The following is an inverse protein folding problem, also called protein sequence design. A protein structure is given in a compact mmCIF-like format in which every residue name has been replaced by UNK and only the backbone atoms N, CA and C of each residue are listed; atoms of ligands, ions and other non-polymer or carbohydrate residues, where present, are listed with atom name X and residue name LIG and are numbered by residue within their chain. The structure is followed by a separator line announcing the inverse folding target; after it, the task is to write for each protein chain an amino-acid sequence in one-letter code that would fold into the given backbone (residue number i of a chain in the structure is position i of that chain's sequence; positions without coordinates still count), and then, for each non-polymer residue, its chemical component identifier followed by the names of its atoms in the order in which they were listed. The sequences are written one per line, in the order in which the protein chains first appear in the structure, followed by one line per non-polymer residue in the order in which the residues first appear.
data_IF_830095296496
#
_entry.id   IF_830095296496
#
_cell.length_a   1.000
_cell.length_b   1.000
_cell.length_c   1.000
_cell.angle_alpha   90.00
_cell.angle_beta   90.00
_cell.angle_gamma   90.00
#
_symmetry.space_group_name_H-M   'P 1'
#
loop_
_entity.id
_entity.type
_entity.pdbx_description
1 polymer ?
#
# COMPACT_ATOMS: atom_id res chain seq x y z
N UNK A 1 38.48 -39.29 48.23
CA UNK A 1 38.76 -38.59 47.53
C UNK A 1 38.23 -38.00 45.98
N UNK A 2 37.48 -39.36 46.01
CA UNK A 2 37.30 -39.78 44.56
C UNK A 2 35.65 -39.14 43.74
N UNK A 3 34.63 -39.06 44.91
CA UNK A 3 33.43 -38.85 44.55
C UNK A 3 33.38 -36.95 44.55
N UNK A 4 34.40 -36.25 44.57
CA UNK A 4 34.15 -34.60 44.40
C UNK A 4 34.26 -34.27 42.81
N UNK A 5 34.92 -34.87 42.19
CA UNK A 5 35.79 -34.81 40.61
C UNK A 5 34.60 -35.23 39.87
N UNK A 6 33.87 -36.11 39.69
CA UNK A 6 32.89 -36.75 38.59
C UNK A 6 31.50 -35.80 39.22
N UNK A 7 31.18 -34.93 40.55
CA UNK A 7 30.49 -34.19 41.05
C UNK A 7 30.80 -32.38 39.75
N UNK A 8 31.76 -32.30 39.97
CA UNK A 8 32.87 -31.27 39.15
C UNK A 8 32.35 -31.62 37.76
N UNK A 9 32.25 -32.45 37.15
CA UNK A 9 32.59 -33.00 35.50
C UNK A 9 30.74 -33.03 34.81
N UNK A 10 29.73 -33.55 35.88
CA UNK A 10 28.40 -33.44 35.63
C UNK A 10 27.73 -32.16 35.67
N UNK A 11 28.56 -31.23 36.94
CA UNK A 11 27.64 -30.00 37.04
C UNK A 11 28.12 -28.96 35.68
N UNK A 12 29.93 -29.28 34.92
CA UNK A 12 29.79 -28.39 34.03
C UNK A 12 29.18 -28.84 32.86
N UNK A 13 29.33 -29.90 32.44
CA UNK A 13 28.39 -30.45 31.49
C UNK A 13 26.87 -30.00 31.79
N UNK A 14 26.12 -29.93 32.31
CA UNK A 14 24.74 -29.52 33.14
C UNK A 14 24.79 -27.69 32.80
N UNK A 15 25.74 -27.46 33.34
CA UNK A 15 26.02 -25.64 32.64
C UNK A 15 25.92 -25.52 30.97
N UNK A 16 26.97 -25.97 30.58
CA UNK A 16 26.89 -26.18 29.20
C UNK A 16 25.84 -26.82 28.42
N UNK A 17 24.96 -27.37 29.00
CA UNK A 17 23.61 -28.14 28.57
C UNK A 17 22.65 -27.00 28.60
N UNK A 18 22.77 -26.10 29.70
CA UNK A 18 21.76 -25.19 30.35
C UNK A 18 22.22 -23.92 29.65
N UNK A 19 23.36 -23.70 28.94
CA UNK A 19 23.58 -22.33 28.19
C UNK A 19 23.27 -22.64 26.87
N UNK A 20 23.48 -23.92 26.38
CA UNK A 20 23.04 -24.59 24.71
C UNK A 20 21.17 -24.51 24.84
N UNK A 21 20.68 -24.29 25.84
CA UNK A 21 19.34 -24.58 26.30
C UNK A 21 18.73 -23.38 25.75
N UNK A 22 19.70 -22.30 26.96
CA UNK A 22 19.04 -20.74 26.77
C UNK A 22 19.55 -20.24 25.54
N UNK A 23 20.58 -20.68 24.63
CA UNK A 23 20.47 -19.83 23.43
C UNK A 23 20.47 -20.47 22.72
N UNK A 24 19.64 -21.54 22.38
CA UNK A 24 18.33 -22.16 21.69
C UNK A 24 17.11 -21.33 21.54
N UNK A 25 16.48 -21.02 23.22
CA UNK A 25 15.41 -20.17 23.32
C UNK A 25 15.78 -19.34 23.40
N UNK A 26 16.41 -18.25 22.82
CA UNK A 26 16.77 -16.90 22.57
C UNK A 26 17.62 -17.27 21.44
N UNK A 27 17.42 -17.67 20.11
CA UNK A 27 17.37 -17.84 18.61
C UNK A 27 16.33 -16.68 18.07
N UNK A 28 16.38 -15.63 17.85
CA UNK A 28 15.49 -15.46 17.06
C UNK A 28 14.50 -16.75 16.11
N UNK A 29 13.26 -16.70 16.20
CA UNK A 29 12.60 -17.36 15.51
C UNK A 29 13.23 -16.81 13.89
N UNK A 30 13.46 -17.94 12.66
CA UNK A 30 13.73 -17.51 11.56
C UNK A 30 12.95 -16.70 10.88
N UNK A 31 13.40 -15.44 11.33
CA UNK A 31 12.23 -14.34 10.24
C UNK A 31 12.44 -15.11 8.65
N UNK A 32 10.98 -15.11 8.48
CA UNK A 32 10.98 -15.98 7.33
C UNK A 32 11.40 -15.12 6.48
N UNK A 33 12.64 -15.35 5.32
CA UNK A 33 13.61 -14.71 4.53
C UNK A 33 12.17 -14.07 3.99
N UNK A 34 12.30 -12.65 3.84
CA UNK A 34 10.99 -11.97 3.06
C UNK A 34 11.17 -12.05 1.75
N UNK A 35 10.27 -12.69 1.01
CA UNK A 35 10.29 -13.53 -0.27
C UNK A 35 9.64 -12.13 -0.93
N UNK A 36 10.61 -11.37 -1.29
CA UNK A 36 9.62 -10.65 -1.99
C UNK A 36 8.64 -10.34 -3.42
N UNK A 37 7.64 -9.92 -3.40
CA UNK A 37 6.45 -9.71 -4.24
C UNK A 37 7.00 -8.87 -5.30
N UNK A 38 7.65 -9.29 -6.96
CA UNK A 38 7.76 -8.47 -7.73
C UNK A 38 6.15 -8.14 -8.40
N UNK A 39 6.94 -6.69 -8.76
CA UNK A 39 5.61 -6.15 -10.02
C UNK A 39 5.31 -7.40 -11.16
N UNK A 40 4.03 -6.83 -11.30
CA UNK A 40 3.40 -7.85 -12.61
C UNK A 40 3.65 -6.94 -14.08
N UNK A 41 4.07 -5.41 -13.65
CA UNK A 41 4.49 -4.65 -14.62
C UNK A 41 5.43 -3.33 -14.02
N UNK A 42 6.16 -3.05 -14.49
CA UNK A 42 7.02 -2.10 -14.39
C UNK A 42 8.06 -1.32 -15.73
N UNK A 43 7.87 0.20 -15.62
CA UNK A 43 7.79 0.99 -16.93
C UNK A 43 9.04 1.71 -15.91
N UNK A 44 9.59 2.12 -16.98
CA UNK A 44 11.22 2.88 -16.70
C UNK A 44 11.00 4.50 -16.74
N UNK A 45 11.63 5.45 -16.09
CA UNK A 45 11.84 7.42 -15.38
C UNK A 45 12.19 7.04 -16.92
N UNK A 46 11.69 6.72 -18.31
CA UNK A 46 13.03 7.01 -19.46
C UNK A 46 12.74 8.29 -20.55
N UNK A 47 11.75 9.45 -19.71
CA UNK A 47 11.03 10.46 -20.61
C UNK A 47 10.13 10.74 -21.01
N UNK A 48 9.06 9.27 -20.94
CA UNK A 48 7.92 9.16 -21.41
C UNK A 48 7.08 9.03 -20.27
N UNK A 49 7.29 8.77 -18.72
CA UNK A 49 6.73 8.13 -17.96
C UNK A 49 7.36 8.35 -16.40
N UNK A 50 6.56 8.71 -15.50
CA UNK A 50 7.46 8.94 -14.37
C UNK A 50 6.36 8.75 -12.96
N UNK A 51 5.13 8.71 -13.01
CA UNK A 51 4.60 8.75 -12.07
C UNK A 51 3.03 7.97 -12.98
N UNK A 52 2.65 6.77 -11.96
CA UNK A 52 1.81 5.93 -11.95
C UNK A 52 0.68 6.19 -11.07
N UNK A 53 -0.12 6.30 -11.77
CA UNK A 53 -1.70 6.40 -11.40
C UNK A 53 -2.65 4.98 -11.34
N UNK A 54 -2.77 4.80 -10.43
CA UNK A 54 -3.13 2.67 -10.59
C UNK A 54 -4.54 3.58 -10.87
N UNK A 55 -5.09 2.18 -11.49
CA UNK A 55 -6.77 2.52 -11.84
C UNK A 55 -7.46 0.88 -11.97
N UNK A 56 -8.08 0.87 -12.60
CA UNK A 56 -9.38 -0.44 -12.47
C UNK A 56 -9.53 -1.72 -13.41
N UNK A 57 -9.72 -3.01 -13.41
CA UNK A 57 -10.34 -3.61 -13.95
C UNK A 57 -11.27 -3.21 -14.76
N UNK A 58 -11.22 -3.30 -15.90
CA UNK A 58 -12.73 -2.32 -16.76
C UNK A 58 -13.84 -3.69 -16.64
N UNK A 59 -14.57 -3.76 -16.21
CA UNK A 59 -15.72 -4.29 -16.41
C UNK A 59 -17.34 -3.99 -17.33
N UNK A 60 -17.23 -2.25 -17.86
CA UNK A 60 -18.60 -2.58 -17.67
C UNK A 60 -18.64 -2.98 -19.37
N UNK A 61 -19.94 -2.32 -20.32
CA UNK A 61 -20.38 -2.19 -20.97
C UNK A 61 -20.10 -1.41 -22.20
N UNK A 62 -19.93 -0.45 -22.11
CA UNK A 62 -20.02 1.04 -23.03
C UNK A 62 -18.44 0.67 -23.95
N UNK A 63 -17.41 0.21 -23.27
CA UNK A 63 -16.07 -0.04 -24.28
C UNK A 63 -15.96 -1.94 -24.18
N UNK A 64 -16.04 -2.46 -24.68
CA UNK A 64 -16.26 -4.12 -25.10
C UNK A 64 -14.43 -4.33 -25.56
N UNK A 65 -14.06 -3.56 -26.07
CA UNK A 65 -11.87 -3.77 -26.03
C UNK A 65 -11.23 -3.87 -24.95
N UNK A 66 -12.07 -3.00 -24.07
CA UNK A 66 -11.39 -3.03 -22.70
C UNK A 66 -11.72 -4.18 -21.52
N UNK A 67 -12.63 -4.55 -22.02
CA UNK A 67 -13.37 -5.66 -20.89
C UNK A 67 -12.02 -6.50 -20.11
N UNK A 68 -12.17 -7.09 -19.14
CA UNK A 68 -11.05 -7.76 -17.74
C UNK A 68 -9.76 -7.16 -17.72
N UNK A 69 -9.32 -6.28 -18.82
CA UNK A 69 -8.04 -5.30 -18.47
C UNK A 69 -7.72 -4.72 -17.57
N UNK A 70 -6.85 -3.91 -17.31
CA UNK A 70 -6.03 -3.53 -16.05
C UNK A 70 -5.91 -1.74 -16.71
N UNK A 71 -7.04 -0.77 -16.46
CA UNK A 71 -6.24 0.28 -17.20
C UNK A 71 -5.62 1.19 -15.64
N UNK A 72 -4.60 2.29 -15.90
CA UNK A 72 -3.75 2.42 -15.63
C UNK A 72 -2.85 3.90 -16.37
N UNK A 73 -2.68 4.66 -16.17
CA UNK A 73 -2.36 6.25 -16.82
C UNK A 73 -0.99 6.30 -16.23
N UNK A 74 -0.03 7.29 -16.47
CA UNK A 74 0.75 8.33 -16.02
C UNK A 74 0.55 9.76 -15.41
N UNK A 75 0.39 10.54 -14.33
CA UNK A 75 0.73 11.84 -14.19
C UNK A 75 0.86 12.54 -14.67
N UNK A 76 2.54 12.27 -14.60
CA UNK A 76 3.35 13.33 -15.36
C UNK A 76 3.53 13.11 -17.33
N UNK A 77 2.96 12.54 -17.92
CA UNK A 77 3.09 12.24 -19.63
C UNK A 77 1.87 12.25 -19.94
N UNK A 78 0.44 11.96 -19.20
CA UNK A 78 -0.60 11.98 -19.95
C UNK A 78 -1.43 11.09 -20.54
N UNK A 79 -0.25 9.79 -20.21
CA UNK A 79 -0.51 8.70 -21.10
C UNK A 79 -1.58 7.32 -20.33
N UNK A 80 -2.47 6.66 -20.82
CA UNK A 80 -2.78 5.94 -20.12
C UNK A 80 -2.70 4.29 -21.27
N UNK A 81 -2.83 3.33 -20.36
CA UNK A 81 -2.43 1.88 -21.21
C UNK A 81 -3.50 0.89 -20.33
N UNK A 82 -3.51 -0.07 -21.39
CA UNK A 82 -4.43 -1.31 -20.91
C UNK A 82 -3.31 -2.37 -20.61
N UNK A 83 -3.65 -2.73 -19.31
CA UNK A 83 -2.52 -3.98 -18.90
C UNK A 83 -3.33 -5.43 -19.08
N UNK A 84 -3.30 -6.42 -19.85
CA UNK A 84 -4.02 -7.78 -19.68
C UNK A 84 -2.75 -8.51 -19.59
N UNK A 85 -3.64 -9.51 -18.57
CA UNK A 85 -2.41 -10.57 -18.41
C UNK A 85 -2.80 -11.94 -18.84
N UNK A 86 -2.05 -12.27 -19.37
CA UNK A 86 -1.98 -13.48 -20.64
C UNK A 86 -1.09 -14.70 -20.20
N UNK A 87 -1.16 -16.05 -20.72
CA UNK A 87 -0.41 -17.13 -20.30
C UNK A 87 0.60 -16.88 -20.48
N UNK A 88 1.36 -15.86 -21.73
CA UNK A 88 2.49 -15.72 -22.13
C UNK A 88 3.12 -14.56 -21.44
N UNK A 89 2.60 -13.76 -20.52
CA UNK A 89 2.95 -13.21 -19.69
C UNK A 89 1.55 -11.62 -19.72
N UNK A 90 2.38 -10.35 -18.42
CA UNK A 90 1.27 -9.28 -18.62
C UNK A 90 2.15 -8.58 -20.44
N UNK A 91 0.59 -8.27 -20.76
CA UNK A 91 0.28 -7.47 -22.49
C UNK A 91 0.30 -6.09 -22.44
N UNK A 92 0.69 -4.88 -22.55
CA UNK A 92 0.28 -3.87 -22.43
C UNK A 92 0.26 -2.88 -23.74
N UNK A 93 -1.10 -2.28 -23.63
CA UNK A 93 -1.80 -1.37 -24.86
C UNK A 93 -1.24 -0.08 -24.69
N UNK A 94 -0.95 0.84 -25.11
CA UNK A 94 -1.01 2.19 -25.18
C UNK A 94 -2.38 2.66 -25.78
N UNK A 95 -3.23 2.97 -24.87
CA UNK A 95 -4.80 3.65 -25.35
C UNK A 95 -4.80 4.81 -25.92
N UNK A 96 -3.99 5.99 -24.48
CA UNK A 96 -4.16 7.47 -25.11
C UNK A 96 -2.56 7.77 -24.68
N UNK A 97 -2.06 8.89 -25.49
CA UNK A 97 -1.43 9.87 -25.63
C UNK A 97 -1.70 11.20 -25.79
N UNK A 98 -1.75 12.02 -24.73
CA UNK A 98 -2.29 13.22 -24.50
C UNK A 98 -1.60 14.63 -25.57
N UNK A 99 -0.29 13.87 -25.00
CA UNK A 99 0.84 15.02 -25.73
C UNK A 99 1.05 14.90 -27.74
N UNK A 100 0.57 13.70 -27.92
CA UNK A 100 1.02 13.28 -29.13
C UNK A 100 -0.55 13.39 -29.91
N UNK A 101 -1.66 13.32 -29.16
CA UNK A 101 -2.82 13.67 -30.15
C UNK A 101 -2.64 14.87 -30.36
N UNK A 102 -3.11 15.21 -31.51
CA UNK A 102 -3.08 16.59 -31.79
C UNK A 102 -4.95 17.11 -31.47
N UNK A 103 -5.77 16.30 -31.29
CA UNK A 103 -7.11 16.59 -30.65
C UNK A 103 -7.34 17.00 -28.86
N UNK A 104 -6.16 17.02 -28.32
CA UNK A 104 -6.08 18.07 -26.44
C UNK A 104 -5.16 18.92 -26.99
N UNK A 105 -5.98 19.72 -26.53
CA UNK A 105 -5.53 21.37 -26.25
C UNK A 105 -4.95 21.25 -25.21
N UNK A 106 -4.33 20.30 -24.12
CA UNK A 106 -3.21 20.87 -22.66
C UNK A 106 -3.52 18.64 -22.83
N UNK A 107 -1.86 18.65 -21.86
CA UNK A 107 -1.90 17.37 -21.21
C UNK A 107 -2.92 16.58 -20.50
N UNK A 108 -3.41 15.28 -20.51
CA UNK A 108 -3.80 14.88 -19.60
C UNK A 108 -3.42 14.49 -18.48
N UNK A 109 -3.88 14.94 -16.92
CA UNK A 109 -2.86 14.64 -15.91
C UNK A 109 -3.87 13.76 -15.10
N UNK A 110 -3.59 12.66 -15.61
CA UNK A 110 -4.45 11.36 -14.63
C UNK A 110 -4.10 11.42 -13.43
N UNK A 111 -5.13 11.83 -12.78
CA UNK A 111 -4.92 12.17 -11.07
C UNK A 111 -5.69 10.85 -10.48
N UNK A 112 -6.32 10.51 -11.09
CA UNK A 112 -7.38 9.30 -10.21
C UNK A 112 -8.03 8.27 -11.67
N UNK A 113 -8.24 7.29 -11.30
CA UNK A 113 -9.64 6.35 -11.97
C UNK A 113 -10.42 5.93 -11.02
N UNK A 114 -11.92 6.04 -11.37
CA UNK A 114 -12.94 5.66 -10.96
C UNK A 114 -14.17 4.79 -11.65
N UNK A 115 -14.70 3.84 -10.90
CA UNK A 115 -16.00 3.51 -12.02
C UNK A 115 -17.37 4.07 -11.61
N UNK A 116 -18.19 3.74 -12.13
CA UNK A 116 -19.41 4.13 -11.07
C UNK A 116 -20.34 3.07 -11.13
N UNK A 117 -21.38 2.80 -10.80
CA UNK A 117 -22.35 1.74 -10.14
C UNK A 117 -22.47 0.68 -11.34
N UNK A 118 -22.37 1.03 -12.69
CA UNK A 118 -22.57 0.12 -13.56
C UNK A 118 -21.02 -0.49 -13.89
N UNK A 119 -19.55 -0.33 -13.41
CA UNK A 119 -18.55 -0.65 -13.75
C UNK A 119 -18.21 0.04 -14.84
N UNK A 120 -18.85 1.58 -15.17
CA UNK A 120 -18.05 2.45 -16.54
C UNK A 120 -16.74 3.13 -16.10
N UNK A 121 -15.84 3.11 -16.72
CA UNK A 121 -14.37 4.04 -15.97
C UNK A 121 -14.34 5.48 -16.24
N UNK A 122 -14.41 5.70 -15.62
CA UNK A 122 -13.85 7.45 -15.56
C UNK A 122 -12.54 7.70 -15.14
N UNK A 123 -11.85 8.80 -15.53
CA UNK A 123 -10.50 9.43 -15.03
C UNK A 123 -10.76 10.55 -14.64
N UNK A 124 -10.02 11.22 -13.91
CA UNK A 124 -9.88 12.62 -13.08
C UNK A 124 -8.56 13.15 -13.52
N UNK A 125 -8.79 14.03 -14.61
CA UNK A 125 -7.54 14.95 -14.91
C UNK A 125 -7.57 15.90 -13.41
N UNK A 126 -6.11 15.85 -13.22
CA UNK A 126 -5.67 17.45 -12.40
C UNK A 126 -6.16 18.39 -13.01
N UNK A 127 -6.24 18.59 -14.28
CA UNK A 127 -6.49 19.93 -15.03
C UNK A 127 -8.04 20.50 -14.58
N UNK A 128 -9.00 19.61 -14.10
CA UNK A 128 -10.59 19.99 -13.58
C UNK A 128 -11.37 18.99 -14.65
N UNK A 129 -11.57 18.22 -15.37
CA UNK A 129 -12.19 17.63 -16.34
C UNK A 129 -12.20 16.10 -15.71
N UNK A 130 -14.00 15.40 -15.83
CA UNK A 130 -13.45 14.18 -15.72
C UNK A 130 -13.82 13.79 -16.97
N UNK A 131 -13.07 12.35 -17.38
CA UNK A 131 -13.43 12.19 -18.24
C UNK A 131 -13.73 10.63 -18.69
N UNK A 132 -14.58 10.07 -19.67
CA UNK A 132 -15.31 8.95 -19.04
C UNK A 132 -14.69 8.19 -21.32
N UNK A 133 -14.61 6.89 -20.22
CA UNK A 133 -14.11 6.13 -21.83
C UNK A 133 -15.11 5.81 -22.46
N UNK A 134 -15.11 5.35 -23.99
CA UNK A 134 -15.85 5.62 -24.86
C UNK A 134 -15.77 4.86 -25.98
N UNK A 135 -16.39 3.67 -27.00
CA UNK A 135 -16.35 3.14 -28.07
C UNK A 135 -17.21 2.94 -28.86
N UNK A 136 -16.99 3.56 -29.91
CA UNK A 136 -17.83 3.55 -31.02
C UNK A 136 -16.94 3.18 -32.47
N UNK A 137 -18.11 2.23 -33.53
CA UNK A 137 -17.35 1.59 -34.41
C UNK A 137 -15.88 0.80 -34.27
N UNK A 138 -15.38 0.17 -33.39
CA UNK A 138 -14.16 -0.20 -32.86
C UNK A 138 -13.02 0.86 -32.39
N UNK A 139 -13.69 2.50 -32.24
CA UNK A 139 -12.06 3.72 -31.81
C UNK A 139 -12.81 3.61 -30.20
N UNK A 140 -11.88 4.05 -29.58
CA UNK A 140 -11.68 4.34 -28.28
C UNK A 140 -11.38 5.55 -28.26
N UNK A 141 -12.32 6.54 -27.34
CA UNK A 141 -11.75 7.65 -27.04
C UNK A 141 -12.42 7.84 -25.50
N UNK A 142 -12.05 9.17 -25.16
CA UNK A 142 -12.14 9.93 -24.23
C UNK A 142 -12.94 10.69 -24.23
N UNK A 143 -14.52 11.14 -23.77
CA UNK A 143 -15.22 12.41 -23.75
C UNK A 143 -15.52 12.92 -22.28
N UNK A 144 -15.79 13.94 -22.43
CA UNK A 144 -16.07 14.83 -20.99
C UNK A 144 -17.32 14.57 -20.78
N UNK A 145 -17.28 14.26 -19.63
CA UNK A 145 -18.54 13.34 -18.93
C UNK A 145 -19.57 14.35 -18.08
N UNK A 146 -18.87 15.33 -17.91
CA UNK A 146 -19.75 16.82 -17.21
C UNK A 146 -19.82 17.94 -17.92
N UNK A 147 -20.05 18.17 -19.41
CA UNK A 147 -19.73 19.54 -19.94
C UNK A 147 -20.33 20.42 -18.98
N UNK A 148 -19.20 21.20 -19.20
CA UNK A 148 -19.75 22.97 -18.83
C UNK A 148 -19.44 23.07 -16.83
N UNK A 149 -19.14 21.66 -16.30
CA UNK A 149 -18.53 21.50 -14.85
C UNK A 149 -17.33 21.46 -14.93
N UNK A 150 -16.26 22.14 -13.60
CA UNK A 150 -14.84 22.03 -13.62
C UNK A 150 -14.81 21.87 -12.77
N UNK A 151 -13.99 21.17 -12.32
CA UNK A 151 -13.71 20.48 -10.64
C UNK A 151 -12.34 21.08 -10.18
N UNK A 152 -11.72 21.40 -8.68
CA UNK A 152 -10.74 22.04 -8.53
C UNK A 152 -9.71 20.85 -7.98
N UNK A 153 -8.38 20.93 -8.53
CA UNK A 153 -7.50 19.82 -8.42
C UNK A 153 -8.25 18.25 -8.25
N UNK A 154 -9.01 17.72 -8.82
CA UNK A 154 -9.69 16.25 -8.91
C UNK A 154 -8.29 15.31 -8.63
N UNK A 155 -8.74 14.54 -7.36
CA UNK A 155 -7.88 13.61 -6.78
C UNK A 155 -8.68 12.12 -6.48
N UNK A 156 -9.74 12.27 -7.07
CA UNK A 156 -10.08 10.73 -6.39
C UNK A 156 -11.88 10.66 -7.29
N UNK A 157 -12.39 9.58 -7.25
CA UNK A 157 -13.38 9.13 -7.89
C UNK A 157 -13.90 8.16 -7.05
N UNK A 158 -15.21 8.19 -6.72
CA UNK A 158 -16.13 7.07 -5.83
C UNK A 158 -17.78 7.19 -6.26
N UNK A 159 -18.20 5.76 -6.26
CA UNK A 159 -19.34 5.63 -6.15
C UNK A 159 -20.16 5.50 -5.64
N UNK A 160 -21.54 6.00 -4.97
CA UNK A 160 -22.26 5.71 -3.80
C UNK A 160 -23.38 4.44 -3.43
N UNK A 161 -23.38 3.81 -5.00
CA UNK A 161 -24.25 2.98 -4.71
C UNK A 161 -25.56 2.84 -4.78
N UNK A 162 -25.56 4.61 -5.22
CA UNK A 162 -27.12 4.95 -5.30
C UNK A 162 -27.39 5.39 -6.96
N UNK A 163 -26.42 5.21 -7.61
CA UNK A 163 -26.38 5.55 -8.91
C UNK A 163 -25.45 7.03 -9.26
N UNK A 164 -24.71 7.68 -7.70
CA UNK A 164 -24.05 8.64 -8.57
C UNK A 164 -22.40 8.57 -8.38
N UNK A 165 -21.31 9.18 -8.90
CA UNK A 165 -20.30 9.29 -9.28
C UNK A 165 -19.66 10.75 -8.46
N UNK A 166 -18.83 10.66 -7.17
CA UNK A 166 -18.42 11.83 -6.53
C UNK A 166 -17.21 11.84 -6.95
N UNK A 167 -16.96 13.27 -7.42
CA UNK A 167 -15.15 13.99 -7.21
C UNK A 167 -14.57 14.26 -5.87
N UNK A 168 -13.79 13.82 -5.39
CA UNK A 168 -12.85 14.50 -4.09
C UNK A 168 -11.55 15.82 -5.09
N UNK A 169 -12.04 16.72 -4.51
CA UNK A 169 -11.17 17.91 -4.77
C UNK A 169 -10.21 18.01 -3.91
N UNK A 170 -9.14 17.87 -3.99
CA UNK A 170 -7.68 17.82 -3.03
C UNK A 170 -7.79 19.19 -2.07
N UNK A 171 -8.41 20.09 -2.41
CA UNK A 171 -8.80 21.79 -1.44
C UNK A 171 -9.74 21.11 -0.17
N UNK A 172 -10.43 20.19 -0.15
CA UNK A 172 -10.99 19.34 0.80
C UNK A 172 -12.71 19.38 0.57
N UNK A 173 -12.97 19.20 -0.46
CA UNK A 173 -14.34 19.19 -0.96
C UNK A 173 -14.93 17.74 -1.64
N UNK A 174 -15.94 17.26 -1.59
CA UNK A 174 -16.54 16.22 -2.43
C UNK A 174 -17.41 16.53 -2.67
N UNK A 175 -17.71 16.81 -4.55
CA UNK A 175 -18.38 16.80 -5.55
C UNK A 175 -19.44 16.08 -6.37
N UNK A 176 -21.02 15.33 -5.54
CA UNK A 176 -21.30 14.66 -6.55
C UNK A 176 -22.02 15.21 -7.36
N UNK A 177 -21.81 15.22 -9.15
CA UNK A 177 -22.35 15.45 -9.88
C UNK A 177 -23.94 14.66 -10.43
N UNK A 178 -24.94 15.56 -10.30
CA UNK A 178 -26.12 14.80 -11.19
C UNK A 178 -27.07 15.57 -11.88
N UNK A 179 -27.47 14.90 -13.15
CA UNK A 179 -28.45 15.77 -13.93
C UNK A 179 -27.89 17.31 -14.39
N UNK A 180 -26.59 17.05 -14.75
CA UNK A 180 -25.97 18.61 -15.69
C UNK A 180 -25.44 19.74 -14.38
N UNK A 181 -25.89 19.05 -12.79
CA UNK A 181 -25.68 19.96 -11.50
C UNK A 181 -24.21 19.14 -10.86
N UNK A 182 -24.04 20.39 -9.59
CA UNK A 182 -22.85 19.98 -9.25
C UNK A 182 -23.38 20.07 -7.54
N UNK A 183 -23.21 19.47 -6.89
CA UNK A 183 -24.01 19.04 -5.44
C UNK A 183 -22.74 19.03 -4.68
N UNK A 184 -22.59 19.79 -3.50
CA UNK A 184 -21.15 19.87 -2.44
C UNK A 184 -21.43 18.65 -1.38
N UNK A 185 -21.29 17.41 -1.30
CA UNK A 185 -21.67 16.83 -0.55
C UNK A 185 -21.30 16.99 1.10
N UNK A 186 -19.35 16.95 0.98
CA UNK A 186 -18.71 17.68 2.12
C UNK A 186 -17.95 18.86 1.60
N UNK A 187 -17.77 19.66 2.39
CA UNK A 187 -16.84 20.86 2.33
C UNK A 187 -16.29 20.56 3.59
N UNK A 188 -14.43 20.20 3.79
CA UNK A 188 -14.02 20.72 5.35
C UNK A 188 -12.76 20.95 4.93
N UNK A 189 -12.76 22.29 4.25
CA UNK A 189 -11.51 22.88 3.72
C UNK A 189 -10.65 23.46 4.40
N UNK A 190 -11.60 23.89 5.86
CA UNK A 190 -10.50 24.15 7.22
C UNK A 190 -9.86 23.57 7.33
N UNK A 191 -10.21 22.30 7.77
CA UNK A 191 -9.89 21.19 8.36
C UNK A 191 -8.23 20.47 7.50
N UNK A 192 -8.08 20.99 6.14
CA UNK A 192 -7.51 20.42 5.22
C UNK A 192 -6.03 21.10 5.60
N UNK A 193 -5.18 20.66 4.87
CA UNK A 193 -4.04 20.93 4.73
C UNK A 193 -3.66 20.60 2.86
N UNK A 194 -3.70 21.49 2.27
CA UNK A 194 -3.27 21.38 0.40
C UNK A 194 -2.04 22.51 0.75
N UNK A 195 -1.55 22.97 1.22
CA UNK A 195 -0.41 23.58 0.79
C UNK A 195 1.30 22.88 -0.12
N UNK A 196 0.63 21.67 -0.29
CA UNK A 196 2.24 20.95 -0.77
C UNK A 196 1.46 19.69 -2.02
N UNK A 197 1.74 19.56 -2.95
CA UNK A 197 1.39 19.05 -3.89
C UNK A 197 0.59 17.30 -3.34
N UNK A 198 1.25 16.40 -2.74
CA UNK A 198 0.59 14.83 -1.96
C UNK A 198 -0.08 15.30 -0.78
N UNK A 199 -0.23 16.32 -0.23
CA UNK A 199 -1.28 16.95 0.97
C UNK A 199 -2.77 17.54 0.35
N UNK A 200 -4.01 16.92 0.85
CA UNK A 200 -5.11 17.41 0.90
C UNK A 200 -6.21 16.22 1.28
N UNK A 201 -7.27 16.52 0.69
CA UNK A 201 -8.39 15.58 0.60
C UNK A 201 -8.01 14.86 -0.16
N UNK A 202 -7.70 13.40 0.01
CA UNK A 202 -7.10 12.39 -0.75
C UNK A 202 -7.76 11.03 -1.28
N UNK A 203 -8.68 10.85 -0.35
CA UNK A 203 -9.14 9.64 -0.09
C UNK A 203 -10.84 9.32 0.13
N UNK A 204 -11.61 8.80 -0.71
CA UNK A 204 -13.20 8.58 -0.25
C UNK A 204 -13.63 7.63 -0.90
N UNK A 205 -14.18 6.57 0.21
CA UNK A 205 -15.49 5.59 0.22
C UNK A 205 -16.58 5.69 0.76
N UNK A 206 -17.56 5.41 -0.11
CA UNK A 206 -18.92 5.20 0.72
C UNK A 206 -19.01 3.81 1.09
N UNK A 207 -19.64 3.81 2.20
CA UNK A 207 -20.07 2.25 2.68
C UNK A 207 -20.45 1.65 2.01
N UNK A 208 -20.78 0.15 1.89
CA UNK A 208 -21.43 -0.49 0.87
C UNK A 208 -23.28 -0.41 1.03
N UNK A 209 -23.33 -0.03 2.10
CA UNK A 209 -24.58 0.04 2.54
C UNK A 209 -24.96 1.91 2.88
N UNK A 210 -24.42 2.54 2.26
CA UNK A 210 -24.60 3.87 2.00
C UNK A 210 -25.78 4.46 2.23
N UNK A 211 -26.66 3.56 0.78
CA UNK A 211 -28.05 4.66 0.53
C UNK A 211 -28.80 3.93 1.81
N UNK A 212 -28.53 3.27 2.65
CA UNK A 212 -29.22 2.98 3.89
C UNK A 212 -29.33 3.31 5.03
N UNK A 213 -27.69 3.94 5.23
CA UNK A 213 -26.81 4.07 6.34
C UNK A 213 -26.37 5.62 6.49
N UNK A 214 -26.37 6.06 4.94
CA UNK A 214 -25.54 7.53 4.79
C UNK A 214 -24.37 6.96 4.90
N UNK A 215 -23.34 6.32 5.74
CA UNK A 215 -21.89 6.46 5.95
C UNK A 215 -20.93 6.37 5.06
N UNK A 216 -20.06 7.29 5.36
CA UNK A 216 -19.25 7.39 4.22
C UNK A 216 -17.54 8.07 5.28
N UNK A 217 -16.64 7.64 4.27
CA UNK A 217 -15.17 7.90 5.01
C UNK A 217 -14.40 8.53 4.29
N UNK A 218 -13.53 9.80 4.73
CA UNK A 218 -12.64 10.30 3.74
C UNK A 218 -10.66 10.53 4.42
N UNK A 219 -10.26 10.35 4.03
CA UNK A 219 -8.69 10.46 4.17
C UNK A 219 -8.63 12.27 3.80
N UNK A 220 -7.73 12.90 4.90
CA UNK A 220 -7.23 14.01 4.62
C UNK A 220 -5.79 14.14 5.21
N UNK A 221 -4.72 15.14 4.83
CA UNK A 221 -3.74 15.56 5.66
C UNK A 221 -4.40 17.02 6.60
N UNK A 222 -4.25 16.89 7.73
CA UNK A 222 -4.84 18.00 8.80
C UNK A 222 -4.05 19.11 8.54
N UNK A 223 -5.22 20.53 8.77
CA UNK A 223 -4.07 21.39 8.65
C UNK A 223 -3.20 22.08 10.12
N UNK A 224 -3.59 21.52 11.18
CA UNK A 224 -2.59 21.51 12.61
C UNK A 224 -1.56 21.05 12.34
N UNK A 225 -1.50 19.71 11.96
CA UNK A 225 -0.03 19.22 12.46
C UNK A 225 0.43 18.57 11.41
N UNK A 226 -0.25 17.94 10.00
CA UNK A 226 -0.24 17.20 8.90
C UNK A 226 -0.07 15.99 9.34
N UNK A 227 -0.91 15.74 10.03
CA UNK A 227 -0.98 14.29 9.92
C UNK A 227 -1.63 13.77 9.21
N UNK A 228 -2.16 12.32 8.73
CA UNK A 228 -2.98 11.97 7.21
C UNK A 228 -4.26 11.32 8.43
N UNK A 229 -5.05 11.72 8.37
CA UNK A 229 -6.37 11.34 9.01
C UNK A 229 -7.56 10.50 8.39
N UNK A 230 -7.99 9.58 8.85
CA UNK A 230 -8.95 8.86 8.37
C UNK A 230 -10.46 9.12 9.43
N UNK A 231 -11.02 9.22 8.53
CA UNK A 231 -12.57 10.30 9.51
C UNK A 231 -13.75 9.30 8.41
N UNK A 232 -14.55 9.38 9.20
CA UNK A 232 -16.15 8.59 9.27
C UNK A 232 -17.03 9.80 9.41
N UNK A 233 -18.06 10.24 7.77
CA UNK A 233 -19.15 11.16 8.06
C UNK A 233 -20.33 10.97 8.00
N UNK A 234 -21.67 11.22 8.35
CA UNK A 234 -22.64 10.78 7.89
C UNK A 234 -23.43 11.52 6.85
N UNK A 235 -24.54 11.32 6.02
CA UNK A 235 -25.24 11.97 5.18
C UNK A 235 -26.62 11.62 5.75
N UNK A 236 -27.51 12.80 5.34
CA UNK A 236 -28.97 12.20 5.90
C UNK A 236 -29.65 12.50 4.57
N UNK A 237 -30.70 11.66 4.52
CA UNK A 237 -31.89 11.47 3.51
C UNK A 237 -32.20 12.98 3.31
N UNK A 238 -32.57 13.92 2.79
CA UNK A 238 -33.58 14.84 2.47
C UNK A 238 -35.14 14.47 2.11
N UNK A 239 -35.74 15.27 1.83
CA UNK A 239 -36.99 14.68 1.39
C UNK A 239 -37.33 14.00 -0.14
N UNK A 240 -36.42 14.26 -0.86
CA UNK A 240 -36.45 13.35 -1.91
C UNK A 240 -35.84 11.88 -1.62
N UNK A 241 -35.02 11.59 -0.61
CA UNK A 241 -34.83 10.82 -0.15
C UNK A 241 -32.87 10.66 -0.26
N UNK A 242 -32.67 11.41 -1.38
CA UNK A 242 -31.70 11.75 -1.60
C UNK A 242 -30.29 11.92 -0.60
N UNK A 243 -29.25 11.67 -0.35
CA UNK A 243 -27.89 11.69 0.62
C UNK A 243 -26.70 12.79 -0.47
N UNK A 244 -27.85 13.75 -0.17
CA UNK A 244 -26.18 15.22 -0.98
C UNK A 244 -25.56 16.09 0.19
N UNK A 245 -25.84 15.68 1.36
CA UNK A 245 -25.31 16.72 2.61
C UNK A 245 -24.49 16.35 3.21
N UNK A 246 -23.82 16.10 3.70
CA UNK A 246 -22.92 15.48 4.68
C UNK A 246 -23.14 16.37 5.99
N UNK A 247 -23.69 15.77 7.48
CA UNK A 247 -23.54 16.36 8.46
C UNK A 247 -21.67 16.43 9.10
N UNK A 248 -21.70 17.66 8.94
CA UNK A 248 -20.32 17.78 9.63
C UNK A 248 -20.22 17.93 11.39
N UNK A 249 -21.26 17.99 11.65
CA UNK A 249 -20.90 17.31 13.56
C UNK A 249 -21.02 15.74 13.46
N UNK A 250 -21.09 15.01 12.52
CA UNK A 250 -21.09 13.58 13.07
C UNK A 250 -19.63 12.80 12.69
N UNK A 251 -18.58 13.59 12.60
CA UNK A 251 -17.80 13.33 12.16
C UNK A 251 -16.82 12.70 13.09
N UNK A 252 -16.70 10.85 12.96
CA UNK A 252 -15.61 10.09 13.55
C UNK A 252 -14.41 10.10 13.44
N UNK A 253 -13.36 10.71 14.10
CA UNK A 253 -12.07 10.24 13.47
C UNK A 253 -11.59 8.45 14.15
N UNK A 254 -11.08 8.06 12.88
CA UNK A 254 -10.90 6.50 13.27
C UNK A 254 -9.02 6.19 13.61
N UNK A 255 -8.18 7.04 12.48
CA UNK A 255 -7.16 6.63 12.70
C UNK A 255 -6.65 8.09 12.13
N UNK A 256 -5.33 8.59 13.45
CA UNK A 256 -4.69 9.38 12.58
C UNK A 256 -3.20 8.30 12.51
N UNK A 257 -2.35 9.20 11.56
CA UNK A 257 -0.88 8.54 11.46
C UNK A 257 -0.15 10.11 11.05
N UNK A 258 1.22 10.10 11.63
CA UNK A 258 1.83 11.04 11.81
C UNK A 258 2.62 10.94 10.66
N UNK A 259 2.42 12.16 9.61
CA UNK A 259 3.31 11.97 8.28
C UNK A 259 4.90 12.85 8.56
N UNK A 260 6.22 11.52 8.51
CA UNK A 260 6.98 12.54 8.74
C UNK A 260 7.88 13.58 8.06
N UNK A 261 7.58 13.69 6.45
CA UNK A 261 7.10 14.92 5.16
C UNK A 261 6.24 14.74 4.99
N UNK A 262 6.02 16.22 4.06
CA UNK A 262 4.58 16.72 3.08
C UNK A 262 4.54 15.52 1.69
N UNK A 263 5.47 14.47 1.44
CA UNK A 263 5.26 13.95 0.11
C UNK A 263 5.05 12.40 1.18
N UNK A 264 4.78 11.35 -0.03
CA UNK A 264 4.39 9.67 -0.03
C UNK A 264 3.03 9.74 1.24
N UNK A 265 2.26 10.66 1.36
CA UNK A 265 1.24 10.74 2.03
C UNK A 265 -0.05 9.48 1.71
N UNK A 266 -0.10 8.61 0.42
CA UNK A 266 -0.70 7.70 -0.32
C UNK A 266 -2.15 8.41 0.56
N UNK A 267 -3.16 7.80 1.12
CA UNK A 267 -4.30 8.11 1.43
C UNK A 267 -5.42 7.57 0.52
N UNK A 268 -5.41 6.66 -0.54
CA UNK A 268 -6.29 5.99 -1.50
C UNK A 268 -7.21 5.30 -0.37
N UNK A 269 -8.38 5.12 -0.65
CA UNK A 269 -9.99 4.43 0.02
C UNK A 269 -11.07 3.45 -0.83
N UNK A 270 -10.61 2.45 -0.90
CA UNK A 270 -11.78 1.67 -1.20
C UNK A 270 -12.46 0.35 -0.24
N UNK A 271 -13.28 0.41 -0.46
CA UNK A 271 -14.34 -1.11 0.01
C UNK A 271 -14.10 -2.10 -0.81
N UNK A 272 -13.61 -3.20 0.00
CA UNK A 272 -12.73 -4.91 -0.34
C UNK A 272 -14.15 -5.52 -0.70
N UNK A 273 -14.03 -6.25 -1.56
CA UNK A 273 -15.67 -7.17 -2.17
C UNK A 273 -15.80 -7.78 -0.65
N UNK A 274 -15.34 -7.81 0.81
CA UNK A 274 -14.91 -8.56 1.64
C UNK A 274 -15.71 -7.32 2.60
N UNK A 275 -16.31 -6.38 2.30
CA UNK A 275 -16.74 -5.39 3.11
C UNK A 275 -15.87 -5.05 4.48
N UNK A 276 -14.71 -4.80 4.18
CA UNK A 276 -13.90 -4.39 4.71
C UNK A 276 -13.23 -3.15 4.28
N UNK A 277 -12.86 -1.96 4.76
CA UNK A 277 -12.49 -0.49 4.27
C UNK A 277 -10.87 -1.00 3.95
N UNK A 278 -10.07 -0.22 3.02
CA UNK A 278 -8.82 -0.61 2.62
C UNK A 278 -8.28 0.84 2.75
N UNK A 279 -7.14 1.04 3.40
CA UNK A 279 -6.00 2.53 2.87
C UNK A 279 -5.01 1.93 3.00
N UNK A 280 -4.29 2.88 1.73
CA UNK A 280 -2.81 2.76 1.42
C UNK A 280 -2.05 3.89 1.80
N UNK A 281 -1.17 3.49 2.24
CA UNK A 281 -0.46 4.74 2.97
C UNK A 281 1.50 4.40 2.59
N UNK A 282 1.68 5.31 2.16
CA UNK A 282 3.28 5.87 1.32
C UNK A 282 3.99 5.30 2.90
N UNK A 283 5.90 5.64 2.33
CA UNK A 283 6.24 5.36 3.53
C UNK A 283 6.96 6.90 4.16
N UNK A 284 6.13 7.84 4.70
CA UNK A 284 6.53 8.36 5.22
C UNK A 284 6.45 9.98 4.11
N UNK A 285 7.38 9.58 3.19
CA UNK A 285 8.30 10.68 2.41
C UNK A 285 9.73 11.30 2.81
N UNK A 286 10.23 11.98 1.68
CA UNK A 286 12.02 12.29 1.66
C UNK A 286 12.08 10.93 0.56
N UNK A 287 13.17 11.10 0.00
CA UNK A 287 14.13 10.05 -0.82
C UNK A 287 14.32 8.52 -0.10
N UNK A 288 14.82 7.63 -0.89
CA UNK A 288 15.28 6.35 -0.32
C UNK A 288 14.78 5.64 0.87
N UNK A 289 13.20 5.92 1.44
CA UNK A 289 13.06 5.68 2.27
C UNK A 289 13.29 6.20 3.79
N UNK A 290 13.37 7.55 4.06
CA UNK A 290 14.37 7.91 5.03
C UNK A 290 14.27 8.01 6.56
N UNK A 291 13.47 7.40 6.63
CA UNK A 291 12.81 6.87 8.13
C UNK A 291 12.80 5.27 7.82
N UNK A 292 12.87 4.74 7.22
CA UNK A 292 13.22 3.45 7.11
C UNK A 292 11.40 2.60 7.43
N UNK A 293 10.46 3.00 7.25
CA UNK A 293 9.76 2.74 7.10
C UNK A 293 8.94 1.52 6.34
N UNK A 294 9.08 1.67 5.38
CA UNK A 294 8.54 0.42 4.52
C UNK A 294 9.00 -0.84 4.66
N UNK A 295 9.64 -1.27 5.51
CA UNK A 295 10.04 -2.80 6.28
C UNK A 295 9.76 -2.67 7.77
N UNK A 296 9.05 -1.74 8.16
CA UNK A 296 9.31 -1.60 9.77
C UNK A 296 7.65 -2.28 9.95
N UNK A 297 7.51 -2.91 10.42
CA UNK A 297 6.21 -3.68 10.73
C UNK A 297 5.46 -2.96 12.07
N UNK A 298 6.14 -2.09 12.58
CA UNK A 298 5.71 -1.70 13.61
C UNK A 298 5.22 -0.05 13.55
N UNK A 299 5.16 0.44 12.30
CA UNK A 299 4.94 1.49 11.91
C UNK A 299 3.12 1.21 10.62
N UNK A 300 2.16 2.08 10.14
CA UNK A 300 1.38 1.51 9.37
C UNK A 300 2.06 2.53 7.89
N UNK A 301 3.07 2.67 8.00
CA UNK A 301 3.42 3.43 6.93
C UNK A 301 4.23 2.58 5.74
N UNK A 302 4.43 2.56 4.54
CA UNK A 302 4.42 2.13 3.37
C UNK A 302 3.72 0.47 3.04
N UNK A 303 2.71 0.91 3.79
CA UNK A 303 1.65 -0.20 3.97
C UNK A 303 0.11 -0.15 3.34
N UNK A 304 -0.23 -1.02 3.16
CA UNK A 304 -1.91 -1.41 2.91
C UNK A 304 -2.33 -1.99 3.47
N UNK A 305 -3.39 -1.41 4.21
CA UNK A 305 -4.02 -1.80 5.66
C UNK A 305 -5.59 -1.98 5.05
N UNK A 306 -5.94 -2.66 6.61
CA UNK A 306 -7.43 -3.02 6.13
C UNK A 306 -8.01 -3.46 7.57
N UNK A 307 -9.30 -2.52 7.50
CA UNK A 307 -10.81 -2.48 8.54
C UNK A 307 -11.86 -3.02 8.92
N UNK A 308 -12.14 -3.75 9.95
CA UNK A 308 -13.40 -3.58 10.25
C UNK A 308 -14.30 -3.08 10.56
N UNK A 309 -14.93 -1.53 9.88
CA UNK A 309 -15.28 -0.55 10.50
C UNK A 309 -16.31 -0.38 10.61
N UNK A 310 -17.24 -1.70 10.91
CA UNK A 310 -18.54 -2.09 11.41
C UNK A 310 -18.58 -3.02 12.70
N UNK A 311 -17.35 -3.49 13.14
CA UNK A 311 -17.09 -4.00 14.31
C UNK A 311 -16.05 -2.89 15.21
N UNK A 312 -15.98 -2.99 16.34
CA UNK A 312 -15.26 -2.25 17.40
C UNK A 312 -15.32 -0.75 17.81
N UNK A 313 -14.97 -0.19 18.19
CA UNK A 313 -14.31 1.32 18.71
C UNK A 313 -13.17 1.94 18.51
N UNK A 314 -12.49 2.67 17.75
CA UNK A 314 -13.29 3.12 16.76
C UNK A 314 -13.13 2.09 15.38
N UNK A 315 -12.68 0.76 15.42
CA UNK A 315 -13.32 -0.31 14.60
C UNK A 315 -11.91 -1.35 15.01
N UNK A 316 -12.90 -2.47 14.52
CA UNK A 316 -12.02 -4.27 14.51
C UNK A 316 -10.76 -4.19 13.45
N UNK A 317 -10.44 -5.27 13.67
CA UNK A 317 -9.46 -5.76 13.32
C UNK A 317 -9.57 -7.53 12.37
N UNK A 318 -9.72 -7.43 11.30
CA UNK A 318 -10.27 -9.02 10.30
C UNK A 318 -9.48 -9.83 11.32
N UNK A 319 -10.09 -11.17 11.60
CA UNK A 319 -9.22 -12.21 12.00
C UNK A 319 -8.14 -12.39 11.09
N UNK A 320 -8.29 -12.79 9.85
CA UNK A 320 -7.85 -12.70 8.54
C UNK A 320 -6.52 -11.54 8.37
N UNK A 321 -6.19 -10.96 9.27
CA UNK A 321 -5.05 -10.32 8.73
C UNK A 321 -3.74 -10.68 9.01
N UNK A 322 -2.59 -10.62 8.44
CA UNK A 322 -1.58 -11.31 8.73
C UNK A 322 -0.90 -11.18 9.83
N UNK A 323 -0.92 -9.67 10.36
CA UNK A 323 -0.35 -9.92 11.36
C UNK A 323 -1.78 -9.36 12.93
N UNK A 324 -2.70 -9.95 12.69
CA UNK A 324 -3.49 -10.03 13.64
C UNK A 324 -2.86 -10.78 15.32
N UNK A 325 -2.47 -11.45 15.02
CA UNK A 325 -2.18 -12.45 16.48
C UNK A 325 -0.87 -11.93 16.54
N UNK A 326 0.20 -10.84 16.06
CA UNK A 326 1.64 -10.00 16.39
C UNK A 326 2.45 -10.52 14.88
N UNK A 327 3.12 -9.68 15.30
CA UNK A 327 4.66 -9.51 15.01
C UNK A 327 4.58 -8.76 13.55
N UNK A 328 3.56 -7.75 13.55
CA UNK A 328 3.51 -6.06 13.08
C UNK A 328 1.89 -6.03 13.77
N UNK A 329 2.52 -4.48 13.09
CA UNK A 329 0.90 -3.56 13.65
C UNK A 329 -1.00 -4.55 12.71
N UNK A 330 -1.50 -4.79 13.46
CA UNK A 330 -2.19 -5.73 13.40
C UNK A 330 -3.30 -5.51 11.73
N UNK A 331 -3.48 -4.06 11.65
CA UNK A 331 -4.06 -3.07 10.15
C UNK A 331 -3.48 -3.68 9.05
N UNK A 332 -1.84 -4.12 8.98
CA UNK A 332 -1.48 -4.04 7.95
C UNK A 332 -1.95 -5.36 7.22
N UNK A 333 -1.88 -5.42 5.97
CA UNK A 333 -2.37 -6.54 5.24
C UNK A 333 -1.14 -6.51 3.92
N UNK A 334 -0.84 -5.54 3.76
CA UNK A 334 0.85 -5.99 2.88
C UNK A 334 1.92 -4.78 3.60
N UNK A 335 3.07 -4.86 3.04
CA UNK A 335 4.14 -3.59 3.28
C UNK A 335 5.09 -4.05 1.84
N UNK A 336 5.97 -2.88 2.48
CA UNK A 336 7.16 -2.46 1.72
C UNK A 336 6.83 -1.66 0.39
N UNK A 337 6.17 -1.06 0.35
CA UNK A 337 5.88 -0.15 -0.53
C UNK A 337 6.20 1.53 -0.42
N UNK A 338 6.67 2.20 -1.93
CA UNK A 338 6.97 3.77 -1.55
C UNK A 338 5.85 4.71 -1.56
N UNK A 339 4.80 4.46 -2.80
CA UNK A 339 3.99 5.24 -2.51
C UNK A 339 2.84 4.72 -3.35
N UNK A 340 1.86 3.78 -2.28
CA UNK A 340 0.89 3.40 -3.06
C UNK A 340 -0.42 4.40 -3.41
N UNK A 341 -0.46 5.19 -3.78
CA UNK A 341 -1.09 5.81 -3.54
C UNK A 341 -2.38 5.92 -4.21
N UNK A 342 -2.49 4.60 -5.23
CA UNK A 342 -4.05 4.16 -5.73
C UNK A 342 -3.86 2.64 -6.18
N UNK A 343 -5.09 1.68 -5.37
CA UNK A 343 -5.14 0.30 -5.99
C UNK A 343 -6.91 0.20 -5.91
N UNK A 344 -6.95 -0.79 -6.36
CA UNK A 344 -8.63 -1.03 -6.76
C UNK A 344 -8.83 -2.83 -7.01
N UNK A 345 -10.12 -3.13 -6.67
CA UNK A 345 -10.61 -4.84 -6.50
C UNK A 345 -10.88 -4.74 -8.14
N UNK A 346 -10.66 -5.82 -8.28
CA UNK A 346 -11.25 -5.93 -9.53
C UNK A 346 -12.50 -7.01 -9.47
N UNK A 347 -13.79 -6.19 -9.61
CA UNK A 347 -14.96 -6.69 -9.33
C UNK A 347 -15.31 -8.25 -9.28
N UNK A 348 -14.97 -8.85 -10.57
CA UNK A 348 -15.22 -9.87 -10.65
C UNK A 348 -14.32 -11.34 -9.93
N UNK A 349 -13.16 -11.06 -9.91
CA UNK A 349 -12.25 -11.96 -9.03
C UNK A 349 -11.97 -11.63 -8.03
N UNK A 350 -12.19 -10.39 -7.39
CA UNK A 350 -11.48 -10.06 -6.14
C UNK A 350 -10.19 -9.83 -6.01
N UNK A 351 -9.46 -10.25 -7.08
CA UNK A 351 -8.14 -9.47 -6.86
C UNK A 351 -7.94 -8.11 -6.74
N UNK A 352 -6.50 -7.59 -5.96
CA UNK A 352 -6.42 -6.60 -5.53
C UNK A 352 -5.36 -5.76 -6.64
N UNK A 353 -5.78 -5.13 -7.64
CA UNK A 353 -4.43 -4.06 -8.31
C UNK A 353 -4.06 -3.03 -7.41
N UNK A 354 -2.57 -2.68 -7.33
CA UNK A 354 -2.13 -1.56 -6.95
C UNK A 354 -0.94 -0.80 -7.86
N UNK A 355 -1.19 0.74 -8.18
CA UNK A 355 0.00 1.08 -8.26
C UNK A 355 0.98 1.64 -7.40
N UNK A 356 2.04 1.09 -7.72
CA UNK A 356 3.36 2.14 -6.82
C UNK A 356 4.31 3.05 -7.42
N UNK A 357 4.32 4.38 -6.74
CA UNK A 357 5.41 5.35 -7.24
C UNK A 357 6.46 4.79 -6.81
N UNK A 358 7.62 5.13 -7.84
CA UNK A 358 8.84 4.68 -7.79
C UNK A 358 9.56 6.13 -7.24
N UNK A 359 10.75 6.28 -7.25
CA UNK A 359 11.86 6.84 -6.62
C UNK A 359 12.54 7.52 -7.96
N UNK A 360 13.73 6.85 -8.41
CA UNK A 360 14.32 7.18 -9.63
C UNK A 360 14.56 6.64 -11.25
N UNK A 361 14.17 5.60 -11.15
CA UNK A 361 14.03 4.70 -12.05
C UNK A 361 12.81 3.61 -12.95
N UNK A 362 12.00 3.24 -11.74
CA UNK A 362 10.56 2.43 -12.01
C UNK A 362 9.42 2.61 -11.35
N UNK A 363 8.60 2.80 -12.22
CA UNK A 363 7.05 2.67 -11.99
C UNK A 363 6.61 1.33 -11.92
N UNK A 364 5.71 1.01 -10.75
CA UNK A 364 5.03 -0.71 -10.65
C UNK A 364 3.43 -0.63 -10.58
N UNK A 365 3.10 -1.96 -11.38
CA UNK A 365 1.64 -2.52 -10.85
C UNK A 365 1.87 -4.23 -10.37
N UNK A 366 1.41 -3.68 -9.09
CA UNK A 366 1.10 -4.45 -8.29
C UNK A 366 -0.03 -6.02 -8.43
N UNK A 367 -0.12 -6.95 -7.85
CA UNK A 367 -0.73 -8.02 -7.61
C UNK A 367 -0.93 -8.18 -5.96
N UNK A 368 -1.78 -7.45 -5.09
CA UNK A 368 -1.75 -7.65 -3.82
C UNK A 368 -2.19 -8.93 -3.38
N UNK A 369 -1.28 -9.45 -2.58
CA UNK A 369 -1.51 -10.99 -1.82
C UNK A 369 -1.07 -10.87 -0.30
N UNK A 370 -1.86 -11.53 0.83
CA UNK A 370 -1.45 -11.23 1.90
C UNK A 370 -0.47 -11.30 2.52
N UNK A 371 -0.27 -10.49 3.50
CA UNK A 371 1.18 -10.57 3.78
C UNK A 371 2.14 -10.10 3.37
N UNK A 372 2.25 -9.73 1.55
CA UNK A 372 2.82 -9.98 0.86
C UNK A 372 4.14 -8.90 1.01
N UNK A 373 5.41 -8.78 1.26
CA UNK A 373 6.44 -7.68 1.12
C UNK A 373 6.44 -7.22 -0.54
N UNK A 374 6.80 -6.10 -0.85
CA UNK A 374 6.93 -5.46 -1.99
C UNK A 374 8.12 -4.85 -2.37
N UNK A 375 9.09 -4.66 -1.35
CA UNK A 375 10.33 -4.90 -1.32
C UNK A 375 11.29 -3.06 -1.04
N UNK A 376 10.47 -2.05 -1.18
CA UNK A 376 10.78 -0.83 -0.85
C UNK A 376 11.19 -0.78 0.17
N UNK A 377 12.55 -0.05 0.76
CA UNK A 377 13.62 0.28 -0.23
C UNK A 377 14.56 -0.12 -0.13
N UNK A 378 14.37 -1.85 -0.22
CA UNK A 378 15.48 -2.81 -1.05
C UNK A 378 15.05 -2.99 -2.61
N UNK A 379 14.26 -3.02 -3.17
CA UNK A 379 13.96 -3.04 -4.71
C UNK A 379 12.91 -1.72 -5.09
N UNK A 380 13.38 -1.47 -6.06
CA UNK A 380 12.45 -0.39 -6.83
C UNK A 380 12.08 -1.28 -8.35
N UNK A 381 11.02 -1.64 -8.46
CA UNK A 381 10.57 -2.90 -9.70
C UNK A 381 11.36 -3.74 -9.10
N UNK A 382 12.02 -4.31 -9.74
CA UNK A 382 12.87 -5.96 -9.97
C UNK A 382 14.39 -5.86 -10.21
N UNK A 383 14.56 -4.06 -9.64
CA UNK A 383 15.99 -3.43 -9.80
C UNK A 383 16.06 -3.42 -8.04
N UNK A 384 17.68 -3.85 -7.84
CA UNK A 384 18.09 -3.50 -6.57
C UNK A 384 17.95 -1.90 -6.13
N UNK A 385 17.42 -1.26 -4.82
CA UNK A 385 17.62 -0.14 -4.81
C UNK A 385 19.21 0.36 -4.16
N UNK A 386 19.71 0.86 -4.29
CA UNK A 386 20.90 1.30 -3.32
C UNK A 386 20.46 2.00 -2.22
N UNK A 387 19.97 2.01 -1.07
CA UNK A 387 19.38 2.93 -0.79
C UNK A 387 20.76 3.55 0.57
N UNK A 388 21.32 5.26 0.46
CA UNK A 388 22.26 5.50 1.29
C UNK A 388 22.09 5.02 2.71
N UNK A 389 20.85 5.00 3.17
CA UNK A 389 20.67 4.60 4.98
C UNK A 389 21.38 3.39 5.57
N UNK A 390 22.07 4.03 6.47
CA UNK A 390 22.38 2.46 7.06
C UNK A 390 21.73 1.29 7.48
N UNK A 391 19.95 1.25 7.94
CA UNK A 391 19.83 0.88 8.32
C UNK A 391 19.43 -0.28 7.29
N UNK A 392 19.48 -0.28 6.15
CA UNK A 392 19.08 -0.74 4.39
C UNK A 392 20.85 -1.63 4.16
N UNK A 393 21.89 -0.87 5.28
CA UNK A 393 23.26 -1.30 4.37
C UNK A 393 23.62 -3.05 4.48
N UNK A 394 24.53 -3.34 3.68
CA UNK A 394 25.05 -4.95 3.84
C UNK A 394 23.84 -6.03 2.97
N UNK A 395 22.44 -5.47 2.78
CA UNK A 395 21.54 -6.33 1.93
C UNK A 395 22.11 -6.51 0.25
N UNK A 396 22.22 -7.28 0.16
CA UNK A 396 22.73 -7.86 -1.32
C UNK A 396 21.41 -8.49 -1.74
N UNK A 397 21.06 -7.86 -2.87
CA UNK A 397 19.53 -8.72 -3.74
C UNK A 397 19.54 -9.78 -3.98
N UNK A 398 20.43 -10.56 -3.46
CA UNK A 398 20.29 -12.14 -3.71
C UNK A 398 18.95 -12.80 -3.19
N UNK A 399 18.06 -12.01 -2.46
CA UNK A 399 17.01 -12.59 -2.17
C UNK A 399 16.90 -13.16 -0.47
N UNK A 400 18.01 -12.75 -0.02
CA UNK A 400 18.49 -13.15 1.51
C UNK A 400 18.82 -11.92 2.23
N UNK A 401 17.97 -11.57 3.55
CA UNK A 401 18.63 -11.07 4.69
C UNK A 401 19.87 -11.12 5.05
N UNK A 402 20.68 -10.26 4.66
CA UNK A 402 21.90 -10.09 5.38
C UNK A 402 22.44 -10.21 6.82
N UNK A 403 20.89 -9.80 7.45
CA UNK A 403 21.09 -10.03 8.98
C UNK A 403 20.60 -11.02 9.33
N UNK A 404 20.12 -11.93 8.76
CA UNK A 404 19.48 -13.64 8.65
C UNK A 404 21.35 -14.26 8.69
N UNK A 405 21.94 -13.77 7.67
CA UNK A 405 23.28 -14.05 7.38
C UNK A 405 23.92 -14.14 8.18
N UNK A 406 24.13 -13.04 9.06
CA UNK A 406 25.05 -12.36 10.37
C UNK A 406 25.02 -13.19 11.53
N UNK A 407 23.62 -13.88 11.51
CA UNK A 407 22.95 -14.37 12.77
C UNK A 407 23.87 -15.97 12.28
N UNK A 408 23.67 -16.21 11.22
CA UNK A 408 24.65 -17.56 10.82
C UNK A 408 25.44 -17.85 11.07
N UNK A 409 26.36 -16.49 10.48
CA UNK A 409 27.95 -16.51 10.64
C UNK A 409 28.63 -16.27 11.93
N UNK A 410 27.91 -15.39 12.93
CA UNK A 410 28.46 -15.17 14.33
C UNK A 410 28.62 -17.08 14.69
N UNK A 411 27.60 -17.30 14.72
CA UNK A 411 27.17 -18.75 15.40
C UNK A 411 27.78 -19.85 14.91
N UNK A 412 28.80 -19.33 13.08
CA UNK A 412 29.66 -20.52 12.47
C UNK A 412 31.27 -20.29 12.65
N UNK A 413 31.03 -18.38 12.78
CA UNK A 413 32.10 -18.31 13.42
C UNK A 413 32.97 -18.45 14.57
N UNK A 414 31.90 -18.75 15.82
CA UNK A 414 32.35 -18.73 16.82
C UNK A 414 32.19 -20.37 17.20
N UNK A 415 33.18 -21.52 16.38
CA UNK A 415 33.68 -22.43 16.43
C UNK A 415 34.30 -21.95 17.65
N UNK A 416 33.86 -21.81 19.50
CA UNK A 416 34.03 -21.56 20.53
C UNK A 416 35.71 -22.64 20.70
N UNK A 417 36.44 -21.12 20.39
CA UNK A 417 38.13 -22.10 20.87
C UNK A 417 38.35 -22.56 22.80
N UNK A 418 37.17 -21.85 23.45
CA UNK A 418 37.13 -22.10 25.14
C UNK A 418 36.20 -23.47 24.45
N UNK A 419 35.06 -23.47 23.87
CA UNK A 419 34.69 -25.26 24.26
C UNK A 419 35.63 -26.21 23.74
N UNK A 420 36.21 -26.04 22.59
CA UNK A 420 37.11 -27.03 21.86
C UNK A 420 38.89 -27.30 23.10
N UNK A 421 38.76 -26.25 23.84
CA UNK A 421 40.32 -26.00 24.68
C UNK A 421 39.32 -26.59 26.14
N UNK A 422 38.08 -26.55 26.38
CA UNK A 422 37.46 -27.30 27.30
C UNK A 422 36.86 -28.66 27.31
N UNK A 423 37.02 -28.80 25.96
CA UNK A 423 36.83 -30.51 25.71
C UNK A 423 38.15 -31.36 25.49
N UNK A 424 38.78 -30.35 24.74
CA UNK A 424 40.46 -31.17 25.24
C UNK A 424 40.77 -31.10 26.36
N UNK A 425 40.89 -30.45 26.87
CA UNK A 425 41.45 -30.26 28.94
C UNK A 425 40.26 -31.57 29.36
N UNK A 426 39.18 -31.96 29.04
CA UNK A 426 38.48 -32.60 29.94
C UNK A 426 39.23 -34.30 29.18
N UNK A 427 39.23 -34.46 27.73
CA UNK A 427 39.87 -35.69 27.26
C UNK A 427 41.40 -35.91 27.85
N UNK A 428 42.12 -34.81 28.15
CA UNK A 428 43.27 -35.03 28.29
C UNK A 428 43.34 -35.23 29.85
N UNK A 429 42.11 -34.84 31.06
CA UNK A 429 42.26 -35.39 32.15
C UNK A 429 41.48 -36.66 32.04
N UNK A 430 40.62 -36.76 31.47
CA UNK A 430 40.17 -38.60 31.57
C UNK A 430 40.97 -39.33 30.90
N UNK A 431 42.24 -39.09 29.96
CA UNK A 431 43.40 -40.24 29.59
C UNK A 431 44.28 -40.29 30.60
N UNK A 432 44.52 -39.44 31.47
CA UNK A 432 45.33 -39.49 32.39
C UNK A 432 45.03 -40.51 33.49
N UNK A 433 43.84 -40.22 33.72
CA UNK A 433 43.10 -40.79 35.11
C UNK A 433 42.43 -42.48 34.95
N UNK A 434 42.23 -42.70 33.22
CA UNK A 434 42.49 -44.05 33.10
C UNK A 434 43.63 -44.59 32.38
N UNK A 435 45.01 -43.89 32.78
CA UNK A 435 45.95 -44.80 32.66
C UNK A 435 46.68 -44.80 33.94
N UNK A 436 45.92 -45.17 35.17
CA UNK A 436 46.13 -45.53 36.60
C UNK A 436 45.33 -46.46 37.07
N UNK A 437 44.67 -47.64 36.09
CA UNK A 437 44.26 -48.89 36.57
C UNK A 437 45.43 -50.28 36.57
#
# INVERSE_FOLDING_TARGET
MEGRSWLQAWLALLLVLFLLSVGWRNLPEEQPQAQYSLPIYEYAHNGEAASVTGGHVYRGAAVPSLAGKYIFGDYTYGRIWALERTDDGPQVELLIDSLEDPAWEARLSASAFGIDDAGELYVADHGGTIWRFTEASGTLALVDTFPGLGFVNPVGLAATGDGRLCIVEQPGRVICPHDGNATVLLDIHEAVNDDDWEQGLLGLAFHPGFAENGRFFVTYTTHDDGALRLAEFSASANTTGVRNHANLSSQRVLLEVAQPYRNHNGGHLEFGPDGHLWLGLGDGGKYSDAFGNAQDLETLLGSLLRFDIDDGDPYGIPDDNPFADGGGRPEIWAYGFRNPWKFSFDRETGELWLGDVGQDESEEINIVERGGNYGWAYYEGIHCYESPFEFYDGWDCSGLDPQAERAWLWERVLLNPLALLLLGASLLIARRLGRKS
#
